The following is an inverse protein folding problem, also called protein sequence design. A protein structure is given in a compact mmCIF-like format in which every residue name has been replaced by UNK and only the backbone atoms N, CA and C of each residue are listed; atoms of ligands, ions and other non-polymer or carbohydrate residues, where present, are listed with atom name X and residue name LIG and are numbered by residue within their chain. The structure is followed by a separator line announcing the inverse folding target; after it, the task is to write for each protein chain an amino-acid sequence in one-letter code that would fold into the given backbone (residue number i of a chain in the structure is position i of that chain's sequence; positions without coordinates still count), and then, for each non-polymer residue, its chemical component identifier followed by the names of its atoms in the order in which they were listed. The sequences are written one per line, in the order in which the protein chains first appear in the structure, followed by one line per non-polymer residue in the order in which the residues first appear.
data_IF_144766979485
#
_entry.id   IF_144766979485
#
_cell.length_a   1.000
_cell.length_b   1.000
_cell.length_c   1.000
_cell.angle_alpha   90.00
_cell.angle_beta   90.00
_cell.angle_gamma   90.00
#
_symmetry.space_group_name_H-M   'P 1'
#
loop_
_entity.id
_entity.type
_entity.pdbx_description
1 polymer ?
#
# COMPACT_ATOMS: atom_id res chain seq x y z
N UNK A 1 18.49 21.98 21.34
CA UNK A 1 17.56 22.88 20.74
C UNK A 1 16.04 22.24 21.24
N UNK A 2 15.53 22.38 21.88
CA UNK A 2 14.64 21.86 21.82
C UNK A 2 12.88 21.87 20.50
N UNK A 3 12.62 21.05 20.74
CA UNK A 3 11.47 21.83 19.19
C UNK A 3 10.34 22.91 19.38
N UNK A 4 10.59 22.94 20.92
CA UNK A 4 9.33 24.89 21.03
C UNK A 4 10.49 25.73 20.78
N UNK A 5 11.32 25.65 21.45
CA UNK A 5 12.70 26.60 21.28
C UNK A 5 12.55 27.10 19.81
N UNK A 6 12.78 25.93 19.07
CA UNK A 6 12.85 26.28 17.36
C UNK A 6 11.86 26.72 16.72
N UNK A 7 10.46 26.65 17.31
CA UNK A 7 9.52 26.79 17.11
C UNK A 7 8.85 28.09 17.22
N UNK A 8 9.73 28.64 18.21
CA UNK A 8 9.60 30.13 18.97
C UNK A 8 10.72 31.08 18.41
N UNK A 9 11.70 30.49 18.03
CA UNK A 9 12.54 31.57 17.13
C UNK A 9 12.18 31.57 15.29
N UNK A 10 11.80 30.31 15.33
CA UNK A 10 11.06 30.48 13.78
C UNK A 10 10.35 31.71 13.11
N UNK A 11 8.94 31.73 14.55
CA UNK A 11 7.99 32.55 14.87
C UNK A 11 8.43 34.11 15.16
N UNK A 12 9.58 34.40 15.75
CA UNK A 12 10.22 35.35 16.32
C UNK A 12 10.92 35.80 14.76
N UNK A 13 11.31 35.28 14.13
CA UNK A 13 11.80 35.20 12.77
C UNK A 13 11.18 35.94 11.74
N UNK A 14 10.15 34.88 11.74
CA UNK A 14 8.28 35.74 10.83
C UNK A 14 8.06 36.91 11.05
N UNK A 15 7.74 37.81 12.49
CA UNK A 15 7.78 38.64 12.85
C UNK A 15 8.68 39.85 12.62
N UNK A 16 10.21 39.60 12.46
CA UNK A 16 11.16 40.55 12.39
C UNK A 16 10.74 40.71 10.79
N UNK A 17 10.80 39.59 9.91
CA UNK A 17 10.78 39.79 8.83
C UNK A 17 9.45 40.56 7.86
N UNK A 18 8.38 40.41 9.16
CA UNK A 18 7.03 40.93 8.40
C UNK A 18 7.15 42.65 8.93
N UNK A 19 7.86 43.08 10.09
CA UNK A 19 7.73 44.00 10.53
C UNK A 19 9.02 45.15 9.60
N UNK A 20 10.05 44.65 9.11
CA UNK A 20 10.68 44.88 8.22
C UNK A 20 10.48 45.22 7.06
N UNK A 21 9.79 44.22 6.08
CA UNK A 21 8.29 44.44 5.40
C UNK A 21 7.27 46.19 5.47
N UNK A 22 6.79 45.87 6.42
CA UNK A 22 5.99 46.84 6.37
C UNK A 22 6.78 48.44 6.59
N UNK A 23 7.74 48.48 7.03
CA UNK A 23 8.63 49.64 7.19
C UNK A 23 9.50 50.04 5.99
N UNK A 24 9.70 48.99 5.28
CA UNK A 24 10.21 49.07 3.87
C UNK A 24 8.79 49.62 2.66
N UNK A 25 7.57 49.31 3.52
CA UNK A 25 6.67 49.92 2.28
C UNK A 25 6.11 51.21 2.62
N UNK A 26 6.18 51.68 4.28
CA UNK A 26 6.11 53.07 4.62
C UNK A 26 7.32 53.79 4.29
N UNK A 27 8.45 53.67 3.79
CA UNK A 27 9.50 54.38 3.53
C UNK A 27 9.77 54.68 1.77
N UNK A 28 8.43 53.78 0.97
CA UNK A 28 8.55 54.34 -0.46
C UNK A 28 9.61 53.38 -1.25
N UNK A 29 10.01 52.03 -0.69
CA UNK A 29 11.13 51.12 -1.21
C UNK A 29 10.58 50.35 -1.98
N UNK A 30 11.50 50.23 -3.06
CA UNK A 30 10.87 49.29 -4.07
C UNK A 30 10.85 47.78 -3.62
N UNK A 31 9.96 47.32 -3.70
CA UNK A 31 10.09 45.52 -2.94
C UNK A 31 10.03 44.31 -4.01
N UNK A 32 10.47 45.10 -4.85
CA UNK A 32 11.00 43.58 -6.18
C UNK A 32 11.52 42.70 -6.66
N UNK A 33 12.82 43.24 -5.68
CA UNK A 33 14.48 42.23 -5.70
C UNK A 33 14.99 42.32 -3.96
N UNK A 34 13.65 42.16 -3.09
CA UNK A 34 14.62 42.31 -1.91
C UNK A 34 14.75 40.85 -1.23
N UNK A 35 15.28 40.70 -0.07
CA UNK A 35 15.79 38.98 -0.08
C UNK A 35 14.34 38.51 0.84
N UNK A 36 13.42 40.02 2.06
CA UNK A 36 12.65 39.71 2.69
C UNK A 36 11.53 39.07 2.35
N UNK A 37 11.03 38.81 1.09
CA UNK A 37 9.76 38.30 0.41
C UNK A 37 10.30 36.57 0.34
N UNK A 38 11.67 36.48 0.06
CA UNK A 38 12.19 35.07 0.00
C UNK A 38 12.14 34.15 1.04
N UNK A 39 12.81 35.30 2.11
CA UNK A 39 13.19 34.91 3.22
C UNK A 39 11.29 34.50 4.39
N UNK A 40 10.29 35.57 3.49
CA UNK A 40 9.04 35.36 4.46
C UNK A 40 8.50 33.86 3.76
N UNK A 41 8.43 33.75 2.46
CA UNK A 41 7.97 32.31 1.75
C UNK A 41 8.76 31.22 2.46
N UNK A 42 10.25 31.38 2.55
CA UNK A 42 10.96 30.05 3.41
C UNK A 42 10.02 29.82 4.77
N UNK A 43 9.77 30.89 5.44
CA UNK A 43 9.40 30.52 6.85
C UNK A 43 7.94 29.98 6.72
N UNK A 44 7.24 30.49 5.67
CA UNK A 44 6.04 30.33 5.37
C UNK A 44 5.78 28.39 5.04
N UNK A 45 6.87 28.27 4.19
CA UNK A 45 6.69 26.76 3.96
C UNK A 45 7.08 26.04 5.42
N UNK A 46 8.27 26.63 6.17
CA UNK A 46 8.82 25.90 7.55
C UNK A 46 7.46 25.33 8.67
N UNK A 47 7.12 26.92 9.01
CA UNK A 47 5.76 26.70 9.63
C UNK A 47 4.56 25.54 8.98
N UNK A 48 4.38 25.31 7.73
CA UNK A 48 3.69 24.39 7.00
C UNK A 48 3.69 23.27 7.27
N UNK A 49 5.67 23.16 7.22
CA UNK A 49 5.95 21.62 7.76
C UNK A 49 6.04 20.94 9.47
N UNK A 50 5.59 22.05 9.87
CA UNK A 50 6.14 21.77 11.29
C UNK A 50 4.16 21.34 11.97
N UNK A 51 3.65 22.13 11.45
CA UNK A 51 1.83 21.45 11.58
C UNK A 51 1.83 19.95 11.91
N UNK A 52 2.22 18.94 11.32
CA UNK A 52 1.61 17.92 11.69
C UNK A 52 2.61 17.36 13.05
N UNK A 53 3.85 17.99 13.43
CA UNK A 53 4.62 17.83 14.69
C UNK A 53 3.71 18.10 15.32
N UNK A 54 3.39 20.04 15.58
CA UNK A 54 2.46 20.50 16.54
C UNK A 54 0.91 19.46 16.82
N UNK A 55 0.37 18.89 15.99
CA UNK A 55 -0.98 18.15 15.99
C UNK A 55 -0.41 16.54 16.97
N UNK A 56 1.06 16.09 16.06
CA UNK A 56 1.46 15.24 17.48
C UNK A 56 1.73 15.56 18.80
N UNK A 57 2.05 16.89 19.24
CA UNK A 57 2.60 17.18 20.82
C UNK A 57 0.86 17.68 21.39
N UNK A 58 0.14 18.45 20.74
CA UNK A 58 -0.98 19.16 21.38
C UNK A 58 -1.47 17.59 22.06
N UNK A 59 -1.79 16.69 20.87
CA UNK A 59 -1.99 15.25 21.60
C UNK A 59 -1.47 14.90 22.44
N UNK A 60 -0.25 14.45 22.71
CA UNK A 60 0.71 14.56 23.82
C UNK A 60 0.54 14.92 24.89
N UNK A 61 0.47 16.57 25.34
CA UNK A 61 -0.02 17.25 26.08
C UNK A 61 -1.53 17.22 26.54
N UNK A 62 -2.40 16.84 25.69
CA UNK A 62 -3.39 16.31 25.90
C UNK A 62 -4.14 14.93 26.91
N UNK A 63 -2.99 13.84 26.38
CA UNK A 63 -2.93 12.64 27.01
C UNK A 63 -2.65 13.05 28.23
N UNK A 64 -1.46 13.61 28.95
CA UNK A 64 -0.58 13.91 29.91
C UNK A 64 -1.93 14.54 30.85
N UNK A 65 -2.40 15.31 30.02
CA UNK A 65 -3.42 16.54 30.87
C UNK A 65 -4.66 15.37 31.09
N UNK A 66 -5.32 14.37 30.64
CA UNK A 66 -5.87 13.62 30.68
C UNK A 66 -5.86 13.01 31.93
N UNK A 67 -5.00 11.82 31.82
CA UNK A 67 -3.89 11.03 32.49
C UNK A 67 -3.84 12.11 34.28
N UNK A 68 -3.61 13.27 34.27
CA UNK A 68 -3.35 13.42 35.55
C UNK A 68 -4.76 13.80 35.59
N UNK A 69 -5.54 14.33 35.13
CA UNK A 69 -7.11 14.59 35.36
C UNK A 69 -7.71 13.24 35.93
N UNK A 70 -7.31 11.97 35.32
CA UNK A 70 -7.98 10.72 35.85
C UNK A 70 -7.16 10.60 37.28
N UNK A 71 -5.64 10.44 37.33
CA UNK A 71 -5.00 10.49 38.70
C UNK A 71 -6.05 10.91 40.26
N UNK A 72 -6.28 12.30 39.90
CA UNK A 72 -6.71 13.26 40.29
C UNK A 72 -8.45 13.09 40.79
N UNK A 73 -8.68 12.08 39.84
CA UNK A 73 -10.33 11.47 39.86
C UNK A 73 -10.03 9.97 40.60
N UNK A 74 -9.11 9.42 40.33
CA UNK A 74 -9.05 8.44 41.37
C UNK A 74 -9.35 7.90 42.91
N UNK A 75 -8.60 9.60 43.40
CA UNK A 75 -8.57 9.14 44.83
C UNK A 75 -9.68 9.29 45.44
N UNK A 76 -10.72 9.41 44.54
CA UNK A 76 -12.26 9.15 45.05
C UNK A 76 -12.92 7.62 44.41
N UNK A 77 -13.08 6.85 44.95
CA UNK A 77 -13.66 5.65 45.36
C UNK A 77 -13.03 4.59 45.38
N UNK A 78 -13.34 3.44 45.81
CA UNK A 78 -12.60 2.34 46.10
C UNK A 78 -12.74 0.97 45.98
N UNK A 79 -11.59 0.40 45.70
CA UNK A 79 -12.36 -1.37 44.76
C UNK A 79 -12.76 -2.20 46.13
N UNK A 80 -13.32 -3.02 45.87
CA UNK A 80 -14.09 -4.11 46.04
C UNK A 80 -13.80 -5.14 45.55
N UNK A 81 -13.07 -6.67 46.17
CA UNK A 81 -12.45 -7.82 45.09
C UNK A 81 -13.79 -9.16 45.47
N UNK A 82 -13.82 -10.00 44.08
CA UNK A 82 -13.57 -11.25 44.98
C UNK A 82 -14.93 -12.21 44.80
N UNK A 83 -14.42 -13.52 44.70
CA UNK A 83 -15.22 -14.29 44.41
C UNK A 83 -16.87 -15.07 44.10
N UNK A 84 -16.74 -15.99 43.20
CA UNK A 84 -17.05 -17.50 43.33
C UNK A 84 -17.22 -18.53 42.23
N UNK A 85 -16.59 -19.75 42.48
CA UNK A 85 -16.35 -21.12 41.01
C UNK A 85 -18.07 -21.29 41.33
N UNK A 86 -18.34 -22.52 40.97
CA UNK A 86 -18.52 -23.75 40.50
C UNK A 86 -19.50 -24.60 39.66
N UNK A 87 -19.25 -25.27 38.58
CA UNK A 87 -20.06 -25.77 37.58
C UNK A 87 -19.47 -27.28 37.36
N UNK A 88 -20.51 -28.10 37.87
CA UNK A 88 -20.29 -29.65 37.32
C UNK A 88 -19.67 -30.18 36.15
N UNK A 89 -19.13 -31.29 35.71
CA UNK A 89 -19.16 -32.22 34.80
C UNK A 89 -18.71 -33.52 35.02
N UNK A 90 -19.89 -34.17 34.45
CA UNK A 90 -19.66 -36.02 34.65
C UNK A 90 -18.52 -36.13 33.50
N UNK A 91 -17.40 -37.17 33.92
CA UNK A 91 -16.60 -37.79 32.97
C UNK A 91 -17.53 -38.93 32.15
N UNK A 92 -17.88 -39.16 30.84
CA UNK A 92 -18.07 -39.80 30.31
C UNK A 92 -17.30 -41.55 30.37
N UNK A 93 -17.05 -42.58 30.84
CA UNK A 93 -16.99 -43.54 30.65
C UNK A 93 -16.71 -44.07 29.52
N UNK A 94 -15.40 -44.89 28.71
CA UNK A 94 -15.11 -45.06 27.41
C UNK A 94 -15.39 -46.37 26.88
N UNK A 95 -16.05 -47.23 28.18
CA UNK A 95 -16.19 -48.79 28.00
C UNK A 95 -17.37 -49.21 27.35
N UNK A 96 -18.25 -48.23 26.85
CA UNK A 96 -19.41 -48.83 26.60
C UNK A 96 -19.93 -48.79 24.91
N UNK A 97 -19.16 -48.74 23.95
CA UNK A 97 -18.93 -49.25 22.74
C UNK A 97 -19.50 -50.89 22.34
N UNK A 98 -20.36 -50.93 21.81
CA UNK A 98 -21.22 -52.36 21.58
C UNK A 98 -21.39 -51.92 19.90
N UNK A 99 -21.33 -52.91 19.08
CA UNK A 99 -21.49 -52.46 17.72
C UNK A 99 -23.79 -52.76 17.37
N UNK A 100 -23.54 -51.78 16.91
CA UNK A 100 -24.78 -51.62 16.22
C UNK A 100 -25.12 -52.28 15.15
N UNK A 101 -26.03 -53.52 15.62
CA UNK A 101 -26.40 -54.20 14.25
C UNK A 101 -27.57 -53.81 12.84
N UNK A 102 -27.73 -52.55 13.36
CA UNK A 102 -28.97 -51.85 12.69
C UNK A 102 -28.23 -51.20 11.47
N UNK A 103 -27.34 -51.13 10.83
CA UNK A 103 -26.21 -50.36 9.76
C UNK A 103 -25.68 -50.97 9.37
N UNK A 104 -25.73 -52.62 8.93
CA UNK A 104 -25.94 -53.12 8.00
C UNK A 104 -26.69 -53.77 7.19
N UNK A 105 -26.94 -52.27 5.82
CA UNK A 105 -27.86 -52.78 4.96
C UNK A 105 -27.07 -53.12 4.03
N UNK A 106 -27.57 -53.94 3.09
CA UNK A 106 -26.53 -54.68 1.56
C UNK A 106 -26.87 -53.70 0.87
N UNK A 107 -26.10 -53.36 -0.10
CA UNK A 107 -25.70 -52.40 -1.13
C UNK A 107 -26.27 -53.16 -2.64
N UNK A 108 -27.40 -53.64 -2.69
CA UNK A 108 -28.10 -53.87 -3.63
C UNK A 108 -29.19 -53.22 -4.24
N UNK A 109 -30.05 -52.21 -3.98
CA UNK A 109 -30.97 -51.48 -3.85
C UNK A 109 -30.86 -50.25 -4.53
N UNK A 110 -30.30 -49.79 -4.78
CA UNK A 110 -29.86 -47.98 -5.12
C UNK A 110 -29.03 -47.99 -7.01
N UNK A 111 -29.62 -48.74 -7.42
CA UNK A 111 -29.55 -48.78 -8.95
C UNK A 111 -30.43 -48.45 -10.08
N UNK A 112 -31.67 -48.09 -9.57
CA UNK A 112 -33.07 -47.99 -10.48
C UNK A 112 -33.04 -46.79 -9.92
N UNK A 113 -33.09 -45.39 -10.82
CA UNK A 113 -34.29 -44.75 -11.18
C UNK A 113 -33.21 -43.94 -12.31
N UNK A 114 -33.30 -43.70 -13.75
CA UNK A 114 -33.99 -42.32 -14.26
C UNK A 114 -33.30 -42.81 -16.02
N UNK A 115 -35.01 -42.82 -16.73
CA UNK A 115 -34.45 -43.07 -17.88
C UNK A 115 -34.60 -42.01 -18.41
N UNK A 116 -33.51 -41.34 -19.48
CA UNK A 116 -33.39 -40.90 -20.95
C UNK A 116 -32.03 -41.22 -21.94
N UNK A 117 -32.12 -42.04 -22.53
CA UNK A 117 -30.50 -41.90 -23.29
C UNK A 117 -29.64 -40.73 -23.76
N UNK A 118 -29.50 -40.28 -22.48
CA UNK A 118 -28.38 -39.12 -22.62
C UNK A 118 -26.77 -39.71 -21.54
N UNK A 119 -26.08 -39.87 -22.12
CA UNK A 119 -24.81 -40.09 -21.09
C UNK A 119 -24.76 -38.88 -20.18
N UNK A 120 -25.07 -39.09 -18.79
CA UNK A 120 -24.28 -38.16 -17.67
C UNK A 120 -23.20 -38.91 -17.41
N UNK A 121 -21.77 -38.56 -17.43
CA UNK A 121 -20.62 -39.14 -16.38
C UNK A 121 -21.23 -38.97 -15.34
N UNK A 122 -20.66 -39.99 -14.60
CA UNK A 122 -21.12 -40.08 -12.61
C UNK A 122 -20.33 -38.96 -12.30
N UNK A 123 -20.48 -37.98 -11.31
CA UNK A 123 -19.89 -36.91 -11.07
C UNK A 123 -19.12 -37.07 -9.96
N UNK A 124 -17.80 -37.76 -10.19
CA UNK A 124 -17.58 -38.61 -8.70
C UNK A 124 -16.68 -37.07 -8.18
N UNK A 125 -17.45 -37.01 -6.55
CA UNK A 125 -17.25 -36.30 -6.00
C UNK A 125 -15.75 -36.56 -4.88
N UNK A 126 -14.58 -35.59 -4.87
CA UNK A 126 -13.71 -35.60 -4.61
C UNK A 126 -13.35 -36.91 -3.40
N UNK A 127 -13.11 -38.06 -3.63
CA UNK A 127 -13.00 -39.10 -2.32
C UNK A 127 -11.73 -38.86 -2.06
N UNK A 128 -11.41 -38.51 -0.90
CA UNK A 128 -10.07 -38.58 0.20
C UNK A 128 -9.67 -39.51 0.30
N UNK A 129 -8.67 -39.91 -0.24
CA UNK A 129 -7.82 -41.33 0.53
C UNK A 129 -7.68 -41.50 1.93
N UNK A 130 -7.79 -42.41 2.43
CA UNK A 130 -8.31 -42.63 3.98
C UNK A 130 -6.63 -42.49 5.15
N UNK A 131 -5.89 -42.16 4.36
CA UNK A 131 -4.36 -41.73 5.00
C UNK A 131 -4.33 -40.31 5.80
N UNK A 132 -5.33 -39.53 5.01
CA UNK A 132 -5.10 -38.41 5.62
C UNK A 132 -6.61 -38.68 6.26
N UNK A 133 -7.10 -39.14 7.31
CA UNK A 133 -8.45 -38.93 8.86
C UNK A 133 -7.84 -37.79 9.77
N UNK A 134 -7.03 -36.88 9.10
CA UNK A 134 -7.99 -35.53 10.40
C UNK A 134 -9.08 -35.03 10.33
N UNK A 135 -9.87 -35.30 11.81
CA UNK A 135 -11.11 -34.97 12.06
C UNK A 135 -11.51 -33.68 11.57
N UNK A 136 -13.15 -34.24 10.85
CA UNK A 136 -13.66 -32.80 10.34
C UNK A 136 -13.44 -31.30 11.50
N UNK A 137 -13.42 -31.83 12.56
CA UNK A 137 -12.46 -30.61 13.71
C UNK A 137 -11.35 -30.04 13.60
N UNK A 138 -10.52 -31.02 12.77
CA UNK A 138 -9.05 -30.71 13.03
C UNK A 138 -9.04 -30.17 12.05
N UNK A 139 -9.53 -30.84 11.13
CA UNK A 139 -9.34 -29.91 9.40
C UNK A 139 -9.81 -28.40 8.98
N UNK A 140 -11.02 -28.65 10.04
CA UNK A 140 -11.39 -26.89 10.41
C UNK A 140 -10.65 -26.09 10.97
N UNK A 141 -10.28 -26.44 12.04
CA UNK A 141 -8.42 -26.18 12.92
C UNK A 141 -7.67 -25.38 11.87
N UNK A 142 -7.53 -26.06 11.34
CA UNK A 142 -6.19 -26.42 10.37
C UNK A 142 -6.28 -25.22 9.13
N UNK A 143 -7.55 -24.77 8.83
CA UNK A 143 -8.02 -23.83 7.89
C UNK A 143 -7.80 -22.37 8.37
N UNK A 144 -8.74 -22.13 10.13
CA UNK A 144 -8.83 -21.01 10.42
C UNK A 144 -7.24 -20.73 10.92
N UNK A 145 -6.40 -21.89 11.49
CA UNK A 145 -5.18 -21.75 11.81
C UNK A 145 -4.53 -20.82 10.17
N UNK A 146 -4.79 -21.25 8.93
CA UNK A 146 -3.87 -21.07 7.87
C UNK A 146 -4.03 -19.69 7.53
N UNK A 147 -5.07 -19.60 7.73
CA UNK A 147 -6.33 -18.19 8.00
C UNK A 147 -5.72 -17.36 8.36
N UNK A 148 -5.33 -17.19 9.65
CA UNK A 148 -4.95 -16.40 11.15
C UNK A 148 -3.34 -15.97 10.55
N UNK A 149 -2.66 -17.00 10.18
CA UNK A 149 -1.47 -16.98 9.57
C UNK A 149 -1.15 -16.26 8.34
N UNK A 150 -2.18 -16.19 7.30
CA UNK A 150 -2.21 -15.30 6.10
C UNK A 150 -2.31 -13.94 6.50
N UNK A 151 -3.48 -13.92 7.65
CA UNK A 151 -3.89 -12.60 7.97
C UNK A 151 -2.73 -11.56 8.90
N UNK A 152 -1.84 -12.58 9.95
CA UNK A 152 -1.00 -12.40 10.64
C UNK A 152 0.14 -11.16 9.77
N UNK A 153 0.48 -12.35 8.34
CA UNK A 153 1.08 -12.00 7.42
C UNK A 153 1.05 -10.48 6.68
N UNK A 154 -0.03 -10.47 6.64
CA UNK A 154 -0.64 -9.49 5.87
C UNK A 154 -1.11 -8.16 6.93
N UNK A 155 -0.71 -8.15 8.05
CA UNK A 155 -0.38 -6.81 9.00
C UNK A 155 0.91 -6.33 8.96
N UNK A 156 0.48 -5.14 8.01
CA UNK A 156 2.28 -4.04 8.05
C UNK A 156 2.94 -4.54 9.52
N UNK A 157 2.92 -4.75 10.58
CA UNK A 157 3.21 -4.57 11.86
C UNK A 157 4.20 -5.92 11.59
N UNK A 158 3.09 -7.02 11.63
CA UNK A 158 4.13 -8.64 12.21
C UNK A 158 4.83 -8.52 10.42
N UNK A 159 4.84 -7.74 9.68
CA UNK A 159 5.62 -7.87 8.30
C UNK A 159 6.99 -7.35 8.48
N UNK A 160 6.92 -5.68 9.25
CA UNK A 160 8.00 -5.07 9.52
C UNK A 160 8.43 -5.67 10.88
N UNK A 161 8.19 -6.38 11.79
CA UNK A 161 8.87 -7.37 12.69
C UNK A 161 9.24 -8.32 11.88
N UNK A 162 8.79 -9.01 10.98
CA UNK A 162 9.80 -10.50 10.26
C UNK A 162 10.83 -9.46 9.85
N UNK A 163 11.23 -8.51 8.57
CA UNK A 163 11.81 -7.77 8.01
C UNK A 163 12.94 -7.06 9.22
N UNK A 164 12.51 -7.09 10.16
CA UNK A 164 13.79 -6.72 11.19
C UNK A 164 14.37 -7.70 11.64
N UNK A 165 13.95 -9.13 11.49
CA UNK A 165 14.19 -10.32 12.54
C UNK A 165 15.00 -11.24 11.07
N UNK A 166 15.01 -10.66 9.97
CA UNK A 166 15.33 -11.37 9.18
C UNK A 166 16.40 -10.20 8.44
N UNK A 167 17.62 -10.20 8.87
CA UNK A 167 18.42 -9.21 8.14
C UNK A 167 18.57 -9.39 6.58
N UNK A 168 17.58 -9.51 5.78
CA UNK A 168 17.55 -9.59 4.62
C UNK A 168 16.89 -8.26 4.04
N UNK A 169 18.00 -8.03 2.85
CA UNK A 169 18.36 -6.43 2.49
C UNK A 169 16.94 -6.32 1.91
N UNK A 170 16.27 -4.93 2.43
CA UNK A 170 15.05 -4.28 2.23
C UNK A 170 15.13 -3.88 -0.18
N UNK A 171 14.22 -4.57 -0.51
CA UNK A 171 13.89 -4.26 -1.44
C UNK A 171 13.33 -2.68 -2.06
N UNK A 172 13.97 -1.38 -1.81
CA UNK A 172 13.64 -0.21 -1.82
C UNK A 172 12.98 -0.13 -3.64
N UNK A 173 11.58 -0.02 -3.32
CA UNK A 173 10.85 -0.43 -4.51
C UNK A 173 10.78 1.54 -5.07
N UNK A 174 10.48 2.30 -6.08
CA UNK A 174 10.51 3.56 -6.46
C UNK A 174 8.68 3.51 -6.36
N UNK A 175 8.20 3.66 -5.64
CA UNK A 175 6.47 3.33 -5.52
C UNK A 175 5.88 4.46 -5.14
N UNK A 176 6.12 5.71 -6.28
CA UNK A 176 5.69 7.19 -5.86
C UNK A 176 3.60 7.02 -5.96
N UNK A 177 2.63 6.88 -4.40
CA UNK A 177 1.54 6.85 -4.64
C UNK A 177 1.22 5.81 -3.08
N UNK A 178 0.25 6.03 -2.78
CA UNK A 178 -0.79 5.10 -1.83
C UNK A 178 -0.71 3.64 -2.08
N UNK A 179 0.27 3.00 -1.34
CA UNK A 179 -0.12 1.76 -1.74
C UNK A 179 -1.34 0.95 -1.05
N UNK A 180 -2.42 0.84 -1.95
CA UNK A 180 -3.76 0.62 -1.95
C UNK A 180 -3.73 -1.31 -1.71
N UNK A 181 -4.02 -2.22 -0.85
CA UNK A 181 -4.55 -3.25 -0.37
C UNK A 181 -4.58 -3.56 -1.53
N UNK A 182 -5.37 -3.20 -2.97
CA UNK A 182 -5.83 -3.87 -4.30
C UNK A 182 -4.91 -3.82 -4.86
N UNK A 183 -3.70 -3.40 -4.70
CA UNK A 183 -2.09 -2.85 -5.61
C UNK A 183 -1.37 -4.17 -5.38
N UNK A 184 -1.36 -4.19 -3.67
CA UNK A 184 -0.33 -5.37 -3.05
C UNK A 184 -1.01 -6.95 -3.94
N UNK A 185 -1.86 -6.59 -3.76
CA UNK A 185 -3.51 -7.95 -3.98
C UNK A 185 -2.59 -8.20 -5.87
N UNK A 186 -2.25 -7.38 -6.19
CA UNK A 186 -2.11 -7.07 -8.00
C UNK A 186 -0.89 -7.48 -8.18
N UNK A 187 -0.12 -7.11 -7.73
CA UNK A 187 1.22 -6.85 -7.62
C UNK A 187 1.63 -8.83 -7.56
N UNK A 188 1.35 -9.06 -6.20
CA UNK A 188 1.97 -10.71 -5.84
C UNK A 188 0.86 -11.96 -7.08
N UNK A 189 -0.29 -10.99 -7.24
CA UNK A 189 -0.97 -12.22 -9.00
C UNK A 189 -0.04 -11.94 -9.85
N UNK A 190 0.60 -11.15 -10.14
CA UNK A 190 1.80 -11.10 -11.25
C UNK A 190 2.94 -11.36 -11.02
N UNK A 191 3.33 -11.55 -10.22
CA UNK A 191 4.81 -12.20 -9.64
C UNK A 191 4.78 -13.70 -9.57
N UNK A 192 3.42 -14.00 -8.76
CA UNK A 192 3.09 -15.31 -8.85
C UNK A 192 2.59 -16.03 -10.81
N UNK A 193 2.26 -15.48 -11.34
CA UNK A 193 2.17 -15.68 -12.37
C UNK A 193 3.30 -15.48 -13.70
N UNK A 194 3.96 -14.58 -13.16
CA UNK A 194 5.86 -14.74 -13.41
C UNK A 194 6.53 -16.22 -13.27
N UNK A 195 6.48 -16.86 -11.98
CA UNK A 195 6.91 -17.54 -11.31
C UNK A 195 6.35 -18.80 -12.22
N UNK A 196 5.32 -19.28 -12.48
CA UNK A 196 4.69 -20.25 -13.25
C UNK A 196 4.98 -20.02 -14.51
N UNK A 197 5.36 -18.99 -15.44
CA UNK A 197 5.30 -18.77 -16.81
C UNK A 197 6.97 -19.45 -16.36
N UNK A 198 7.41 -18.57 -15.75
CA UNK A 198 9.18 -19.49 -15.56
C UNK A 198 9.35 -20.94 -15.67
N UNK A 199 8.98 -21.83 -14.61
CA UNK A 199 8.22 -23.13 -14.48
C UNK A 199 7.76 -23.55 -15.82
N UNK A 200 7.20 -23.28 -16.29
CA UNK A 200 6.80 -23.74 -17.51
C UNK A 200 7.47 -22.99 -18.97
N UNK A 201 7.90 -22.51 -18.80
CA UNK A 201 9.08 -21.53 -19.70
C UNK A 201 7.78 -20.97 -20.74
N UNK A 202 6.35 -21.07 -20.67
CA UNK A 202 5.60 -20.61 -21.49
C UNK A 202 4.71 -19.33 -21.15
N UNK A 203 4.23 -18.39 -21.89
CA UNK A 203 3.69 -17.67 -21.87
C UNK A 203 2.07 -17.63 -21.68
N UNK A 204 1.34 -17.61 -20.81
CA UNK A 204 -0.18 -17.52 -20.49
C UNK A 204 -0.59 -16.45 -21.76
N UNK A 205 -1.80 -16.77 -22.23
CA UNK A 205 -2.69 -15.47 -22.69
C UNK A 205 -3.88 -14.85 -22.01
N UNK A 206 -3.60 -13.93 -21.93
CA UNK A 206 -4.21 -12.51 -21.15
C UNK A 206 -5.71 -12.40 -21.92
N UNK A 207 -6.63 -12.59 -20.90
CA UNK A 207 -7.86 -12.03 -20.98
C UNK A 207 -8.14 -10.65 -21.34
N UNK A 208 -9.29 -10.03 -22.08
CA UNK A 208 -9.19 -9.07 -22.77
C UNK A 208 -10.05 -7.82 -21.02
N UNK A 209 -10.48 -8.85 -19.89
CA UNK A 209 -10.63 -8.34 -18.83
C UNK A 209 -10.15 -8.24 -17.72
N UNK A 210 -8.90 -8.65 -18.06
CA UNK A 210 -7.35 -8.66 -17.06
C UNK A 210 -6.60 -7.72 -17.36
N UNK A 211 -6.39 -7.21 -18.95
CA UNK A 211 -5.74 -6.27 -19.40
C UNK A 211 -6.53 -4.71 -19.29
N UNK A 212 -8.19 -4.93 -18.55
CA UNK A 212 -8.41 -3.93 -18.71
C UNK A 212 -8.16 -3.52 -17.07
N UNK A 213 -8.46 -4.37 -16.15
CA UNK A 213 -8.17 -4.35 -14.71
C UNK A 213 -6.31 -3.88 -14.43
N UNK A 214 -5.58 -4.57 -15.39
CA UNK A 214 -4.29 -3.99 -15.31
C UNK A 214 -4.05 -2.65 -15.59
N UNK A 215 -4.39 -1.79 -16.88
CA UNK A 215 -4.96 -0.80 -17.43
C UNK A 215 -5.72 0.46 -16.57
N UNK A 216 -5.86 -0.26 -15.34
CA UNK A 216 -6.86 0.27 -14.34
C UNK A 216 -5.66 0.70 -13.56
N UNK A 217 -5.04 -0.75 -12.59
CA UNK A 217 -4.30 -0.17 -11.50
C UNK A 217 -2.53 0.17 -11.77
N UNK A 218 -2.44 0.20 -13.76
CA UNK A 218 -1.45 0.86 -13.75
C UNK A 218 -1.21 2.73 -14.36
N UNK A 219 -2.76 2.87 -14.00
CA UNK A 219 -2.93 4.24 -13.83
C UNK A 219 -2.71 4.97 -12.27
N UNK A 220 -1.51 6.50 -12.89
CA UNK A 220 -1.21 7.29 -12.14
C UNK A 220 -1.82 7.58 -10.69
N UNK A 221 -3.24 7.55 -11.10
CA UNK A 221 -4.12 7.91 -9.86
C UNK A 221 -3.91 7.04 -8.36
N UNK A 222 -3.96 5.68 -9.19
CA UNK A 222 -3.26 4.52 -8.13
C UNK A 222 -2.02 4.38 -7.81
N UNK A 223 -0.93 4.84 -8.08
CA UNK A 223 0.53 4.60 -7.36
C UNK A 223 1.04 3.98 -8.28
N UNK A 224 0.30 3.20 -9.60
CA UNK A 224 1.06 2.70 -10.36
C UNK A 224 1.85 2.78 -11.51
N UNK A 225 2.43 3.91 -11.48
CA UNK A 225 3.26 4.31 -12.38
C UNK A 225 4.66 3.73 -12.13
N UNK A 226 5.01 3.23 -11.51
CA UNK A 226 6.92 2.23 -11.37
C UNK A 226 6.37 0.83 -11.97
N UNK A 227 4.97 0.70 -12.23
CA UNK A 227 4.28 -0.84 -13.26
C UNK A 227 4.53 -0.31 -14.56
N UNK A 228 4.72 0.67 -15.10
CA UNK A 228 4.83 1.23 -16.45
C UNK A 228 6.39 0.86 -16.99
N UNK A 229 7.30 1.07 -16.13
CA UNK A 229 8.49 0.96 -16.77
C UNK A 229 8.90 -0.55 -17.24
N UNK A 230 8.76 -1.08 -18.35
CA UNK A 230 9.02 -2.47 -19.05
C UNK A 230 10.55 -2.36 -18.59
N UNK A 231 11.01 -3.46 -18.30
CA UNK A 231 12.17 -4.18 -18.69
C UNK A 231 13.23 -3.90 -19.42
N UNK A 232 13.85 -2.75 -19.98
CA UNK A 232 14.84 -2.63 -20.31
C UNK A 232 15.98 -3.09 -20.19
N UNK A 233 15.67 -4.51 -20.60
CA UNK A 233 16.89 -5.49 -20.31
C UNK A 233 16.59 -6.39 -21.70
N UNK A 234 16.92 -6.71 -23.05
CA UNK A 234 16.79 -7.33 -24.31
C UNK A 234 16.15 -7.05 -25.50
N UNK A 235 16.45 -5.73 -26.01
CA UNK A 235 16.09 -5.62 -26.77
C UNK A 235 17.65 -4.56 -27.52
N UNK A 236 18.76 -4.87 -27.49
CA UNK A 236 19.85 -4.63 -28.53
C UNK A 236 19.81 -5.57 -29.48
N UNK A 237 19.21 -5.57 -30.91
CA UNK A 237 19.35 -6.42 -31.78
C UNK A 237 19.07 -5.28 -32.93
N UNK A 238 19.78 -4.54 -33.75
CA UNK A 238 20.09 -4.16 -34.82
C UNK A 238 19.13 -3.46 -34.91
N UNK A 239 18.82 -1.72 -35.14
CA UNK A 239 18.76 -0.68 -35.93
C UNK A 239 19.15 0.29 -36.12
N UNK A 240 20.75 -0.17 -36.69
CA UNK A 240 21.45 0.61 -37.67
C UNK A 240 20.17 1.46 -38.62
N UNK A 241 20.14 2.65 -38.81
CA UNK A 241 19.23 3.38 -39.69
C UNK A 241 17.70 3.85 -38.81
N UNK A 242 17.69 4.82 -37.86
CA UNK A 242 17.33 6.29 -37.87
C UNK A 242 17.71 7.32 -37.52
N UNK A 243 19.30 7.50 -37.67
CA UNK A 243 19.66 8.75 -37.26
C UNK A 243 19.57 10.04 -38.35
N UNK A 244 18.95 10.27 -39.08
CA UNK A 244 18.84 10.91 -39.99
C UNK A 244 17.53 12.03 -40.18
N UNK A 245 16.97 11.90 -39.08
CA UNK A 245 15.35 12.87 -38.88
C UNK A 245 15.66 14.10 -37.91
N UNK A 246 17.02 14.06 -36.89
CA UNK A 246 16.28 14.99 -36.09
C UNK A 246 17.02 16.56 -36.40
N UNK A 247 18.59 16.26 -37.31
CA UNK A 247 19.38 17.50 -37.62
C UNK A 247 18.70 18.04 -38.57
N UNK A 248 17.26 18.15 -39.06
CA UNK A 248 16.33 19.04 -40.26
C UNK A 248 15.51 19.94 -39.38
N UNK A 249 15.46 20.49 -38.09
CA UNK A 249 14.82 20.93 -37.08
C UNK A 249 15.04 22.16 -36.39
N UNK A 250 17.01 21.68 -36.18
CA UNK A 250 17.86 22.72 -35.79
C UNK A 250 17.97 23.74 -36.88
N UNK A 251 18.24 23.40 -38.30
CA UNK A 251 18.61 23.84 -39.11
C UNK A 251 17.77 25.25 -39.33
N UNK A 252 15.93 25.12 -38.92
CA UNK A 252 15.30 25.73 -39.59
C UNK A 252 14.21 26.68 -38.23
N UNK A 253 15.12 26.50 -37.62
CA UNK A 253 14.95 27.23 -36.33
C UNK A 253 16.39 28.42 -36.17
N UNK A 254 17.02 28.06 -36.49
CA UNK A 254 18.40 28.81 -36.29
C UNK A 254 17.71 30.41 -37.58
N UNK A 255 18.20 29.76 -39.06
CA UNK A 255 17.31 30.57 -40.06
C UNK A 255 16.33 31.39 -39.61
N UNK A 256 14.83 31.26 -39.24
CA UNK A 256 14.17 32.00 -38.75
C UNK A 256 14.26 32.83 -37.27
N UNK A 257 15.01 32.66 -36.56
CA UNK A 257 16.01 33.38 -35.58
C UNK A 257 16.41 34.81 -36.42
N UNK A 258 17.28 34.56 -37.38
CA UNK A 258 18.25 35.61 -37.63
C UNK A 258 16.94 36.63 -38.66
N UNK A 259 16.14 36.01 -39.39
CA UNK A 259 15.14 36.98 -40.07
C UNK A 259 14.80 37.61 -39.61
N UNK A 260 14.21 37.88 -38.23
CA UNK A 260 13.22 38.91 -37.57
C UNK A 260 13.82 39.79 -37.01
N UNK A 261 15.29 39.52 -36.40
CA UNK A 261 16.26 40.62 -36.08
C UNK A 261 16.80 41.59 -37.33
N UNK A 262 16.76 41.24 -38.60
CA UNK A 262 16.80 41.54 -40.11
C UNK A 262 15.62 43.05 -40.10
N UNK A 263 14.78 42.26 -39.61
CA UNK A 263 13.26 43.63 -40.17
C UNK A 263 13.16 44.33 -38.79
N UNK A 264 13.87 44.05 -37.96
CA UNK A 264 13.85 45.50 -36.76
C UNK A 264 14.50 46.09 -36.85
N UNK A 265 15.91 45.95 -37.29
CA UNK A 265 16.83 47.41 -37.88
C UNK A 265 16.60 48.14 -38.84
N UNK A 266 15.61 48.47 -39.87
CA UNK A 266 15.05 49.00 -40.67
C UNK A 266 13.76 50.02 -40.45
N UNK A 267 13.48 49.66 -39.68
CA UNK A 267 12.39 50.87 -39.03
C UNK A 267 12.98 51.97 -38.16
N UNK A 268 13.59 52.44 -38.15
CA UNK A 268 14.08 53.65 -37.19
C UNK A 268 15.25 54.52 -37.84
N UNK A 269 15.13 54.33 -39.48
CA UNK A 269 15.50 55.13 -39.88
C UNK A 269 14.91 55.68 -41.44
N UNK A 270 13.60 55.87 -41.18
CA UNK A 270 13.30 56.90 -42.24
C UNK A 270 11.99 57.68 -41.79
#
# INVERSE_FOLDING_TARGET
MSYLEAKHLLLLSYCQSIVYYVLRKAKGLPIENHPVVRSLVEIRLFLEKIRPIDKKLEYQVQKLIRAAATSSAAQTMPVDEEKKEEGSRDEEDPLKYRPNPNMLVSKASQAEQDGRGVYRPPKFAPTIMDEDKMSKQEKQALRREKELLRRSKQSSYVKGLMDEFEDRPEEVREIIGSESRELSRYIAKREKQAKQEEDHFTRAPVTKREKKIEKHMKKSRNGGLSLRLPQLHGRLVLSSYSCVKELGMVAWLVIRANHIEMMCHFSIHA
#
